data_IF_268554615951
#
_entry.id   IF_268554615951
#
_cell.length_a   1.000
_cell.length_b   1.000
_cell.length_c   1.000
_cell.angle_alpha   90.00
_cell.angle_beta   90.00
_cell.angle_gamma   90.00
#
_symmetry.space_group_name_H-M   'P 1'
#
loop_
_entity.id
_entity.type
_entity.pdbx_description
1 polymer ?
#
# COMPACT_ATOMS: atom_id res chain seq x y z
N UNK A 1 -24.16 -25.02 12.66
CA UNK A 1 -23.83 -23.84 12.50
C UNK A 1 -22.08 -23.63 11.96
N UNK A 2 -21.89 -22.90 10.93
CA UNK A 2 -20.54 -22.72 10.99
C UNK A 2 -19.71 -22.32 11.92
N UNK A 3 -18.57 -22.65 11.63
CA UNK A 3 -17.73 -22.39 13.42
C UNK A 3 -16.95 -20.75 12.64
N UNK A 4 -17.08 -20.14 14.60
CA UNK A 4 -16.53 -18.81 14.07
C UNK A 4 -15.05 -18.98 13.45
N UNK A 5 -14.33 -20.11 13.42
CA UNK A 5 -13.05 -20.10 12.70
C UNK A 5 -13.49 -19.86 11.07
N UNK A 6 -14.60 -20.50 10.46
CA UNK A 6 -14.58 -20.60 9.27
C UNK A 6 -15.08 -19.26 8.66
N UNK A 7 -16.00 -18.19 9.44
CA UNK A 7 -16.09 -17.21 9.13
C UNK A 7 -15.04 -16.42 9.26
N UNK A 8 -14.24 -16.30 10.14
CA UNK A 8 -12.84 -15.33 10.43
C UNK A 8 -12.05 -15.81 9.18
N UNK A 9 -12.13 -16.90 8.73
CA UNK A 9 -11.62 -17.12 7.47
C UNK A 9 -12.07 -16.53 6.35
N UNK A 10 -12.92 -16.60 6.27
CA UNK A 10 -13.93 -15.76 5.06
C UNK A 10 -13.83 -14.47 5.15
N UNK A 11 -13.78 -13.83 5.99
CA UNK A 11 -13.69 -12.69 6.40
C UNK A 11 -11.83 -12.53 5.98
N UNK A 12 -11.01 -12.72 6.39
CA UNK A 12 -10.01 -12.51 5.88
C UNK A 12 -9.52 -12.51 5.07
N UNK A 13 -9.84 -13.56 3.90
CA UNK A 13 -10.05 -13.87 2.68
C UNK A 13 -10.17 -12.69 1.63
N UNK A 14 -11.83 -12.14 2.27
CA UNK A 14 -12.58 -10.97 1.61
C UNK A 14 -11.63 -9.62 1.66
N UNK A 15 -11.33 -9.38 2.88
CA UNK A 15 -10.51 -8.32 2.75
C UNK A 15 -8.80 -8.08 2.77
N UNK A 16 -8.39 -9.43 2.41
CA UNK A 16 -7.35 -9.86 1.56
C UNK A 16 -7.66 -9.50 0.20
N UNK A 17 -8.67 -9.93 -0.75
CA UNK A 17 -8.67 -9.43 -2.00
C UNK A 17 -9.04 -8.16 -2.37
N UNK A 18 -9.70 -7.31 -1.12
CA UNK A 18 -10.11 -6.12 -1.14
C UNK A 18 -8.96 -5.30 -1.23
N UNK A 19 -7.93 -5.19 -0.09
CA UNK A 19 -6.69 -4.47 0.04
C UNK A 19 -5.91 -4.67 -1.60
N UNK A 20 -5.92 -6.53 -2.32
CA UNK A 20 -5.24 -6.65 -3.34
C UNK A 20 -5.82 -5.85 -4.48
N UNK A 21 -6.99 -5.58 -4.48
CA UNK A 21 -7.85 -4.36 -5.27
C UNK A 21 -7.42 -2.81 -5.52
N UNK A 22 -7.57 -2.89 -3.99
CA UNK A 22 -6.78 -0.95 -3.72
C UNK A 22 -5.42 -1.03 -4.25
N UNK A 23 -4.78 -1.65 -4.07
CA UNK A 23 -3.52 -2.08 -4.54
C UNK A 23 -3.20 -1.96 -5.94
N UNK A 24 -4.09 -2.51 -6.97
CA UNK A 24 -4.01 -2.56 -8.41
C UNK A 24 -4.80 -1.13 -8.72
N UNK A 25 -5.99 -0.67 -8.48
CA UNK A 25 -6.60 0.69 -8.24
C UNK A 25 -5.58 1.82 -8.72
N UNK A 26 -4.96 2.22 -7.15
CA UNK A 26 -3.65 2.97 -7.11
C UNK A 26 -2.72 3.04 -7.71
N UNK A 27 -1.92 1.65 -8.44
CA UNK A 27 -1.31 1.57 -8.73
C UNK A 27 -1.34 1.82 -10.13
N UNK A 28 -2.67 1.47 -10.88
CA UNK A 28 -2.68 2.33 -12.28
C UNK A 28 -2.76 3.77 -12.29
N UNK A 29 -3.38 4.30 -11.05
CA UNK A 29 -3.64 5.74 -11.10
C UNK A 29 -2.03 6.46 -10.86
N UNK A 30 -1.28 6.06 -10.25
CA UNK A 30 -0.10 6.35 -9.75
C UNK A 30 0.98 6.28 -11.38
N UNK A 31 1.01 5.43 -11.84
CA UNK A 31 1.36 5.09 -12.96
C UNK A 31 1.11 5.81 -14.21
N UNK A 32 -0.57 6.10 -14.46
CA UNK A 32 -0.55 7.15 -15.40
C UNK A 32 -0.11 8.55 -14.85
N UNK A 33 -0.10 9.12 -13.66
CA UNK A 33 0.48 10.37 -13.19
C UNK A 33 1.93 10.29 -13.32
N UNK A 34 2.66 9.08 -12.74
CA UNK A 34 4.11 9.37 -12.76
C UNK A 34 4.38 8.86 -14.46
N UNK A 35 3.91 8.54 -15.47
CA UNK A 35 4.08 8.35 -16.69
C UNK A 35 4.58 9.73 -17.77
N UNK A 36 5.81 9.43 -18.17
CA UNK A 36 6.48 11.05 -19.24
C UNK A 36 6.57 11.57 -18.37
N UNK A 37 7.07 11.99 -16.74
CA UNK A 37 7.15 12.60 -15.83
C UNK A 37 9.21 12.96 -15.91
N UNK A 38 9.54 11.92 -16.63
CA UNK A 38 11.14 11.80 -16.73
C UNK A 38 11.70 11.81 -15.34
N UNK A 39 11.23 11.28 -14.36
CA UNK A 39 11.82 10.74 -13.04
C UNK A 39 12.90 9.75 -12.74
N UNK A 40 13.86 10.03 -12.36
CA UNK A 40 14.91 9.27 -12.01
C UNK A 40 14.55 7.99 -10.80
N UNK A 41 15.06 7.00 -10.81
CA UNK A 41 14.79 6.64 -9.91
C UNK A 41 15.34 6.96 -8.49
N UNK A 42 15.88 7.87 -8.22
CA UNK A 42 16.11 8.80 -7.30
C UNK A 42 14.92 9.25 -6.26
N UNK A 43 14.57 10.12 -7.63
CA UNK A 43 12.99 10.91 -7.57
C UNK A 43 12.27 9.81 -7.09
N UNK A 44 12.00 8.65 -7.50
CA UNK A 44 11.00 7.50 -7.39
C UNK A 44 10.96 6.76 -5.83
N UNK A 45 12.16 6.67 -5.49
CA UNK A 45 12.53 6.49 -3.60
C UNK A 45 12.47 7.46 -3.03
N UNK A 46 12.50 8.74 -3.52
CA UNK A 46 12.52 9.78 -2.20
C UNK A 46 10.78 10.09 -2.63
N UNK A 47 9.80 10.30 -3.51
CA UNK A 47 8.72 9.77 -3.75
C UNK A 47 7.99 8.91 -2.58
N UNK A 48 8.98 7.73 -2.56
CA UNK A 48 7.99 6.09 -1.63
C UNK A 48 8.76 6.62 -0.49
N UNK A 49 9.78 7.16 0.33
CA UNK A 49 9.68 7.14 1.17
C UNK A 49 9.05 8.54 1.74
N UNK A 50 8.83 9.45 0.94
CA UNK A 50 7.51 10.20 1.48
C UNK A 50 6.26 9.93 1.90
N UNK A 51 5.88 8.85 1.16
CA UNK A 51 4.65 8.27 1.33
C UNK A 51 4.16 7.43 2.37
N UNK A 52 5.81 6.53 2.78
CA UNK A 52 5.99 5.80 4.12
C UNK A 52 5.91 6.75 5.20
N UNK A 53 6.40 7.61 5.05
CA UNK A 53 6.09 8.72 6.66
C UNK A 53 5.38 9.08 6.56
N UNK A 54 3.96 9.84 5.55
CA UNK A 54 2.87 9.91 5.87
C UNK A 54 1.86 8.81 5.83
N UNK A 55 1.93 7.74 6.16
CA UNK A 55 1.41 6.78 5.73
C UNK A 55 1.12 6.22 7.14
N UNK A 56 2.66 6.29 8.03
CA UNK A 56 2.93 5.76 9.33
C UNK A 56 2.85 6.79 10.11
N UNK A 57 2.76 8.41 9.96
CA UNK A 57 2.38 9.40 10.81
C UNK A 57 0.41 9.55 10.66
N UNK A 58 -0.35 9.37 9.74
CA UNK A 58 -1.89 9.45 9.98
C UNK A 58 -2.53 8.18 10.28
N UNK A 59 -1.75 6.88 10.04
CA UNK A 59 -1.44 5.70 10.82
C UNK A 59 -1.78 6.00 12.32
N UNK A 60 -0.69 6.57 12.58
CA UNK A 60 -0.73 6.91 14.60
C UNK A 60 -1.57 7.46 14.61
N UNK A 61 -1.92 8.77 14.26
CA UNK A 61 -3.19 9.52 14.38
C UNK A 61 -4.51 8.95 14.42
N UNK A 62 -4.78 8.28 13.32
CA UNK A 62 -6.50 7.95 13.10
C UNK A 62 -6.43 6.62 13.85
N UNK A 63 -5.10 6.01 14.38
CA UNK A 63 -5.15 4.56 15.29
C UNK A 63 -5.60 5.13 17.18
N UNK A 64 -5.34 6.78 17.53
CA UNK A 64 -5.62 7.30 18.54
C UNK A 64 -4.46 6.85 19.00
N UNK A 65 -3.34 6.10 19.23
CA UNK A 65 -1.79 5.51 19.91
C UNK A 65 -2.51 4.60 20.17
N UNK A 66 -3.43 3.28 19.70
CA UNK A 66 -3.55 1.92 20.17
C UNK A 66 -2.38 1.12 19.27
N UNK A 67 -1.90 1.99 18.37
CA UNK A 67 -0.70 1.28 17.40
C UNK A 67 0.35 2.20 17.46
N UNK A 68 1.63 1.15 17.93
CA UNK A 68 2.54 1.94 17.88
C UNK A 68 3.14 2.28 16.40
N UNK A 69 3.83 3.58 16.20
CA UNK A 69 4.55 3.94 14.22
C UNK A 69 5.17 2.83 14.23
N UNK A 70 6.16 1.91 15.10
CA UNK A 70 6.39 0.63 14.33
C UNK A 70 5.88 -0.46 13.52
N UNK A 71 4.37 -0.83 14.57
CA UNK A 71 3.53 -1.58 14.02
C UNK A 71 2.57 -1.03 12.52
N UNK A 72 2.34 0.50 12.26
CA UNK A 72 2.15 0.85 11.27
C UNK A 72 3.45 0.85 10.00
N UNK A 73 4.43 1.18 10.66
CA UNK A 73 5.61 1.15 9.50
C UNK A 73 6.07 0.07 9.27
N UNK A 74 5.22 -1.41 10.09
CA UNK A 74 5.57 -2.65 9.48
C UNK A 74 4.50 -2.71 8.35
N UNK A 75 2.93 -2.17 8.20
CA UNK A 75 1.86 -2.76 7.76
C UNK A 75 2.34 -2.05 6.62
N UNK A 76 2.58 -0.39 6.56
CA UNK A 76 3.03 0.26 5.33
C UNK A 76 3.64 0.07 4.34
N UNK A 77 4.87 -0.52 4.90
CA UNK A 77 5.91 -0.96 4.59
C UNK A 77 5.71 -1.98 3.21
N UNK A 78 4.69 -3.20 3.41
CA UNK A 78 4.31 -4.31 2.84
C UNK A 78 3.51 -3.83 1.60
N UNK A 79 2.09 -2.81 2.06
CA UNK A 79 1.37 -2.13 1.13
C UNK A 79 2.25 -1.19 0.18
N UNK A 80 2.98 -0.39 0.35
CA UNK A 80 4.15 0.34 -0.19
C UNK A 80 4.87 -0.27 -1.49
N UNK A 81 5.27 -1.21 -1.03
CA UNK A 81 6.44 -2.35 -1.55
C UNK A 81 5.48 -2.82 -2.73
N UNK A 82 4.51 -3.35 -2.67
CA UNK A 82 3.47 -3.82 -3.35
C UNK A 82 2.90 -3.14 -4.54
N UNK A 83 2.24 -1.69 -4.21
CA UNK A 83 2.43 -0.38 -4.79
C UNK A 83 3.21 -0.25 -5.79
N UNK A 84 4.28 0.55 -5.39
CA UNK A 84 5.53 0.61 -5.50
C UNK A 84 6.12 -0.80 -7.28
N UNK A 85 6.06 -1.64 -6.63
CA UNK A 85 6.90 -3.07 -7.74
C UNK A 85 5.71 -2.82 -8.98
N UNK A 86 4.14 -2.70 -8.31
CA UNK A 86 3.54 -2.57 -9.62
C UNK A 86 3.36 -1.50 -10.96
N UNK A 87 3.47 -0.54 -9.83
CA UNK A 87 3.78 1.41 -10.82
C UNK A 87 5.20 0.94 -11.35
N UNK A 88 6.04 0.49 -10.93
CA UNK A 88 7.58 0.85 -11.98
C UNK A 88 7.39 -0.18 -12.88
N UNK A 89 6.49 -1.12 -12.65
CA UNK A 89 6.36 -2.00 -13.86
C UNK A 89 5.56 -1.51 -14.86
N UNK A 90 4.73 -0.86 -14.51
CA UNK A 90 4.01 -0.32 -15.53
C UNK A 90 4.62 0.91 -16.59
N UNK A 91 5.08 1.88 -15.46
CA UNK A 91 6.44 2.53 -16.01
C UNK A 91 6.97 2.23 -17.51
N UNK A 92 7.69 1.20 -17.05
CA UNK A 92 8.69 0.13 -17.59
C UNK A 92 8.22 -0.34 -18.74
N UNK A 93 7.08 -0.85 -18.76
CA UNK A 93 6.14 -1.39 -20.05
C UNK A 93 5.12 -0.49 -20.92
N UNK A 94 5.23 0.27 -20.44
CA UNK A 94 4.26 1.76 -21.19
C UNK A 94 5.37 2.82 -21.94
#
# INVERSE_FOLDING_TARGET
MPSRLADLIRKARRLAAERDRLIDGLAQEWAGALRGQGLSAADLDELWAGLMEDAVRRGNELGEGRWTAQAWRHEAKEVIARVRQKVEAEIREG
#
